data_IF_318596538341
#
_entry.id   IF_318596538341
#
_cell.length_a   1.000
_cell.length_b   1.000
_cell.length_c   1.000
_cell.angle_alpha   90.00
_cell.angle_beta   90.00
_cell.angle_gamma   90.00
#
_symmetry.space_group_name_H-M   'P 1'
#
loop_
_entity.id
_entity.type
_entity.pdbx_description
1 polymer ?
#
# COMPACT_ATOMS: atom_id res chain seq x y z
N UNK A 1 -36.89 2.36 24.63
CA UNK A 1 -36.35 1.74 23.99
C UNK A 1 -35.70 2.57 22.98
N UNK A 2 -34.19 2.75 23.22
CA UNK A 2 -33.48 4.16 22.17
C UNK A 2 -33.78 3.45 20.36
N UNK A 3 -34.16 4.49 19.79
CA UNK A 3 -34.39 4.32 18.45
C UNK A 3 -33.15 3.65 17.90
N UNK A 4 -33.57 2.93 16.88
CA UNK A 4 -32.49 2.38 15.78
C UNK A 4 -31.85 3.44 14.90
N UNK A 5 -30.82 4.12 15.23
CA UNK A 5 -29.87 5.28 14.53
C UNK A 5 -29.28 4.56 13.35
N UNK A 6 -29.61 5.18 12.18
CA UNK A 6 -29.35 4.35 10.97
C UNK A 6 -28.07 3.80 10.98
N UNK A 7 -28.04 2.88 10.54
CA UNK A 7 -26.21 2.24 9.51
C UNK A 7 -26.48 3.20 8.37
N UNK A 8 -25.95 4.23 8.71
CA UNK A 8 -25.28 4.74 7.85
C UNK A 8 -23.58 4.29 7.75
N UNK A 9 -23.55 3.36 6.54
CA UNK A 9 -21.84 2.68 6.79
C UNK A 9 -21.33 3.33 6.33
N UNK A 10 -20.67 4.01 7.20
CA UNK A 10 -19.47 4.63 6.88
C UNK A 10 -18.69 3.79 6.54
N UNK A 11 -17.87 4.45 5.35
CA UNK A 11 -16.95 3.07 4.42
C UNK A 11 -15.87 3.08 5.26
N UNK A 12 -15.44 1.86 5.28
CA UNK A 12 -14.48 1.41 6.26
C UNK A 12 -13.00 1.58 5.31
N UNK A 13 -12.34 2.76 5.63
CA UNK A 13 -10.69 2.77 5.61
C UNK A 13 -10.18 1.58 6.56
N UNK A 14 -9.55 0.98 4.96
CA UNK A 14 -8.29 -0.19 5.44
C UNK A 14 -7.34 0.30 4.64
N UNK A 15 -6.13 0.14 5.87
CA UNK A 15 -4.99 -0.03 4.65
C UNK A 15 -4.54 -1.37 5.18
N UNK A 16 -4.18 -1.86 4.26
CA UNK A 16 -3.60 -3.29 4.25
C UNK A 16 -1.65 -3.09 3.78
N UNK A 17 -1.36 -3.84 4.32
CA UNK A 17 0.45 -4.46 4.18
C UNK A 17 0.79 -5.60 3.88
N UNK A 18 1.21 -5.68 2.96
CA UNK A 18 1.90 -7.13 2.68
C UNK A 18 3.49 -7.26 2.88
N UNK A 19 4.28 -8.24 3.35
CA UNK A 19 5.63 -8.32 3.29
C UNK A 19 6.08 -9.69 3.10
N UNK A 20 6.68 -9.38 2.26
CA UNK A 20 7.31 -11.13 1.15
C UNK A 20 8.85 -11.32 1.28
N UNK A 21 9.31 -12.51 1.61
CA UNK A 21 10.38 -12.90 1.07
C UNK A 21 10.15 -13.92 0.83
N UNK A 22 10.83 -13.74 -0.89
CA UNK A 22 10.89 -15.03 -1.72
C UNK A 22 12.09 -15.57 -2.05
N UNK A 23 12.13 -17.14 -2.45
CA UNK A 23 13.19 -17.67 -3.74
C UNK A 23 12.77 -17.51 -5.20
N UNK A 24 13.41 -16.84 -5.90
CA UNK A 24 12.84 -17.24 -7.16
C UNK A 24 14.47 -17.20 -8.10
N UNK A 25 13.94 -17.68 -9.39
CA UNK A 25 14.75 -18.35 -10.19
C UNK A 25 15.92 -17.03 -10.80
N UNK A 26 15.26 -15.90 -10.81
CA UNK A 26 15.78 -14.54 -11.57
C UNK A 26 15.02 -13.51 -11.21
N UNK A 27 15.78 -12.86 -10.19
CA UNK A 27 15.18 -11.78 -9.15
C UNK A 27 15.00 -10.20 -10.24
N UNK A 28 15.78 -10.36 -10.94
CA UNK A 28 15.92 -9.02 -12.08
C UNK A 28 14.49 -9.02 -12.96
N UNK A 29 14.46 -10.46 -13.63
CA UNK A 29 12.92 -10.64 -14.11
C UNK A 29 11.90 -10.67 -13.38
N UNK A 30 11.95 -11.37 -11.77
CA UNK A 30 10.90 -11.30 -11.37
C UNK A 30 10.61 -9.97 -10.76
N UNK A 31 11.32 -8.64 -10.60
CA UNK A 31 10.82 -7.56 -10.07
C UNK A 31 10.21 -6.81 -11.47
N UNK A 32 10.66 -6.65 -12.53
CA UNK A 32 9.88 -6.83 -13.94
C UNK A 32 8.32 -6.96 -14.10
N UNK A 33 8.43 -8.16 -13.65
CA UNK A 33 7.07 -8.78 -13.62
C UNK A 33 6.24 -8.54 -12.58
N UNK A 34 6.68 -7.79 -11.32
CA UNK A 34 6.13 -7.26 -10.45
C UNK A 34 5.21 -5.92 -10.87
N UNK A 35 6.61 -5.23 -11.52
CA UNK A 35 6.47 -4.02 -11.46
C UNK A 35 4.73 -3.76 -12.81
N UNK A 36 5.36 -4.97 -13.63
CA UNK A 36 4.30 -4.91 -14.90
C UNK A 36 2.72 -4.77 -14.48
N UNK A 37 2.66 -6.26 -13.28
CA UNK A 37 1.64 -6.70 -12.61
C UNK A 37 0.70 -5.56 -11.89
N UNK A 38 1.91 -4.86 -10.99
CA UNK A 38 1.21 -3.73 -10.08
C UNK A 38 0.75 -2.50 -11.34
N UNK A 39 1.59 -2.03 -12.58
CA UNK A 39 0.35 -1.26 -13.47
C UNK A 39 -0.72 -1.76 -14.41
N UNK A 40 -0.66 -2.63 -14.19
CA UNK A 40 -1.89 -3.72 -14.59
C UNK A 40 -3.07 -3.97 -13.97
N UNK A 41 -2.92 -3.56 -12.69
CA UNK A 41 -3.26 -3.23 -11.82
C UNK A 41 -3.78 -1.73 -10.86
N UNK A 42 -3.60 -1.16 -12.33
CA UNK A 42 -3.94 0.45 -11.78
C UNK A 42 -2.92 0.98 -10.35
N UNK A 43 -2.17 0.21 -10.19
CA UNK A 43 -1.13 0.34 -9.65
C UNK A 43 -0.01 0.85 -9.55
N UNK A 44 1.21 1.42 -8.60
CA UNK A 44 2.50 1.91 -9.23
C UNK A 44 3.56 1.37 -8.59
N UNK A 45 4.88 1.31 -8.72
CA UNK A 45 6.20 1.17 -8.09
C UNK A 45 6.48 2.54 -7.71
N UNK A 46 6.88 2.18 -6.42
CA UNK A 46 7.19 3.04 -5.01
C UNK A 46 8.96 2.88 -5.35
N UNK A 47 9.47 1.89 -5.07
CA UNK A 47 11.13 1.52 -5.41
C UNK A 47 11.32 0.21 -5.85
N UNK A 48 12.29 0.08 -6.56
CA UNK A 48 12.96 -1.40 -6.91
C UNK A 48 14.40 -1.00 -7.26
N UNK A 49 14.91 -2.43 -6.64
CA UNK A 49 16.33 -2.07 -6.36
C UNK A 49 17.39 -3.44 -6.91
N UNK A 50 17.36 -3.55 -8.19
CA UNK A 50 18.34 -5.20 -8.13
C UNK A 50 19.83 -4.80 -7.97
N UNK A 51 20.41 -5.74 -7.01
CA UNK A 51 21.77 -5.62 -6.44
C UNK A 51 22.54 -7.23 -6.97
N UNK A 52 23.61 -7.34 -6.80
CA UNK A 52 24.22 -8.19 -6.89
C UNK A 52 24.87 -8.52 -5.27
N UNK A 53 25.57 -9.62 -4.95
CA UNK A 53 26.13 -9.50 -3.35
C UNK A 53 26.45 -10.73 -3.59
N UNK A 54 28.05 -10.69 -3.24
CA UNK A 54 28.71 -11.95 -3.09
C UNK A 54 28.61 -12.31 -1.68
N UNK A 55 28.70 -13.73 -1.30
CA UNK A 55 28.41 -14.69 -0.36
C UNK A 55 29.61 -15.25 0.29
N UNK A 56 30.05 -16.36 1.33
CA UNK A 56 31.14 -16.83 1.37
C UNK A 56 31.41 -17.87 0.09
N UNK A 57 33.24 -18.05 -0.09
CA UNK A 57 33.49 -19.03 -1.15
C UNK A 57 33.26 -18.29 -2.02
N UNK A 58 32.97 -16.74 -2.69
CA UNK A 58 33.05 -16.61 -3.59
C UNK A 58 31.86 -16.43 -4.66
N UNK A 59 30.81 -17.13 -3.95
CA UNK A 59 29.41 -17.06 -4.81
C UNK A 59 28.53 -15.87 -4.95
N UNK A 60 28.60 -15.28 -6.11
CA UNK A 60 27.47 -14.47 -6.73
C UNK A 60 26.42 -14.88 -6.61
N UNK A 61 25.73 -14.05 -5.87
CA UNK A 61 24.03 -14.04 -6.10
C UNK A 61 23.19 -12.61 -6.47
N UNK A 62 22.46 -12.58 -7.44
CA UNK A 62 21.93 -11.56 -8.01
C UNK A 62 20.31 -11.61 -6.23
N UNK A 63 20.10 -9.79 -6.20
CA UNK A 63 19.20 -9.61 -5.09
C UNK A 63 18.43 -8.86 -5.75
N UNK A 64 17.22 -8.59 -5.09
CA UNK A 64 16.03 -7.62 -5.09
C UNK A 64 15.30 -7.14 -4.15
N UNK A 65 14.46 -6.06 -4.26
CA UNK A 65 13.96 -5.25 -3.31
C UNK A 65 13.32 -4.48 -4.31
N UNK A 66 11.75 -4.75 -4.71
CA UNK A 66 10.62 -3.62 -5.15
C UNK A 66 9.72 -3.90 -3.72
N UNK A 67 8.93 -2.26 -3.81
CA UNK A 67 8.01 -2.11 -3.21
C UNK A 67 6.78 -1.47 -4.18
N UNK A 68 5.67 -2.09 -4.49
CA UNK A 68 4.21 -1.30 -4.96
C UNK A 68 2.99 -1.28 -3.92
N UNK A 69 2.59 0.12 -4.97
CA UNK A 69 1.33 0.14 -4.21
C UNK A 69 0.34 -0.12 -5.20
N UNK A 70 -0.86 -0.77 -4.96
CA UNK A 70 -2.36 -1.64 -6.00
C UNK A 70 -3.20 -1.27 -4.89
N UNK A 71 -4.38 -1.22 -5.43
CA UNK A 71 -5.87 -0.87 -5.40
C UNK A 71 -6.13 -1.89 -4.04
N UNK A 72 -7.13 -1.30 -2.63
CA UNK A 72 -7.02 -2.46 -1.96
C UNK A 72 -7.31 -3.51 -2.09
N UNK A 73 -8.35 -3.61 -3.13
CA UNK A 73 -9.16 -4.77 -3.39
C UNK A 73 -8.71 -5.70 -4.53
N UNK A 74 -7.31 -5.21 -4.78
CA UNK A 74 -6.41 -6.22 -5.66
C UNK A 74 -5.32 -6.43 -4.97
N UNK A 75 -5.40 -6.77 -3.78
CA UNK A 75 -4.04 -6.85 -2.67
C UNK A 75 -3.69 -8.30 -2.84
N UNK A 76 -5.06 -9.16 -2.65
CA UNK A 76 -4.46 -10.33 -2.64
C UNK A 76 -4.40 -11.37 -3.98
N UNK A 77 -5.18 -10.86 -5.12
CA UNK A 77 -4.44 -10.83 -6.62
C UNK A 77 -3.34 -10.58 -6.83
N UNK A 78 -2.71 -9.60 -6.31
CA UNK A 78 -1.20 -8.91 -6.26
C UNK A 78 -0.24 -10.27 -5.83
N UNK A 79 -0.62 -10.60 -4.17
CA UNK A 79 0.07 -11.68 -4.01
C UNK A 79 -0.37 -12.97 -4.37
N UNK A 80 -1.15 -13.36 -4.62
CA UNK A 80 -1.14 -14.81 -5.44
C UNK A 80 -0.34 -15.04 -6.96
N UNK A 81 -0.28 -13.90 -7.51
CA UNK A 81 0.18 -13.63 -8.50
C UNK A 81 1.59 -13.50 -8.19
N UNK A 82 2.37 -13.03 -7.31
CA UNK A 82 3.55 -12.66 -6.42
C UNK A 82 3.85 -14.35 -6.24
N UNK A 83 3.27 -14.93 -5.26
CA UNK A 83 3.79 -16.28 -4.65
C UNK A 83 3.71 -17.03 -5.61
N UNK A 84 3.00 -17.03 -7.04
CA UNK A 84 2.73 -17.75 -8.06
C UNK A 84 3.74 -17.97 -9.00
N UNK A 85 4.76 -16.70 -9.06
CA UNK A 85 5.70 -16.52 -9.55
C UNK A 85 7.15 -17.11 -8.52
N UNK A 86 7.15 -17.72 -7.59
CA UNK A 86 8.35 -17.73 -6.42
C UNK A 86 8.50 -19.14 -6.93
N UNK A 87 10.25 -19.55 -6.33
CA UNK A 87 10.10 -20.81 -6.11
C UNK A 87 9.91 -21.59 -4.27
N UNK A 88 9.95 -20.25 -3.51
CA UNK A 88 9.78 -20.79 -2.32
C UNK A 88 9.33 -19.23 -1.39
N UNK A 89 8.27 -19.22 -1.26
CA UNK A 89 7.76 -18.30 -0.05
C UNK A 89 8.56 -18.34 1.49
N UNK A 90 9.76 -17.53 1.50
CA UNK A 90 10.09 -17.98 3.04
C UNK A 90 9.51 -17.34 4.48
N UNK A 91 8.79 -15.69 3.93
CA UNK A 91 8.39 -15.40 5.05
C UNK A 91 7.15 -14.83 4.22
N UNK A 92 5.57 -14.42 4.69
CA UNK A 92 4.88 -13.73 4.38
C UNK A 92 4.09 -12.92 5.79
N UNK A 93 3.90 -11.57 5.50
CA UNK A 93 3.21 -10.61 6.88
C UNK A 93 2.35 -9.86 6.00
N UNK A 94 0.91 -9.81 6.49
CA UNK A 94 0.02 -9.26 5.97
C UNK A 94 -0.42 -8.30 7.51
N UNK A 95 -1.00 -7.28 7.22
CA UNK A 95 -1.65 -6.36 8.46
C UNK A 95 -2.39 -5.67 7.90
N UNK A 96 -3.31 -5.26 8.47
CA UNK A 96 -4.34 -4.37 8.22
C UNK A 96 -4.35 -3.35 9.04
N UNK A 97 -4.89 -1.63 9.31
CA UNK A 97 -4.88 -1.29 9.97
C UNK A 97 -5.84 0.01 9.30
N UNK A 98 -7.49 -0.41 9.87
CA UNK A 98 -8.52 0.36 10.09
C UNK A 98 -8.06 2.08 10.27
N UNK A 99 -8.50 3.32 9.22
CA UNK A 99 -7.98 4.65 9.52
C UNK A 99 -9.37 4.89 9.79
N UNK A 100 -10.23 4.64 9.08
CA UNK A 100 -11.64 5.20 9.50
C UNK A 100 -11.75 6.48 10.31
N UNK A 101 -11.57 6.59 11.61
CA UNK A 101 -11.28 7.49 12.59
C UNK A 101 -10.81 8.79 12.33
N UNK A 102 -9.47 8.64 12.17
CA UNK A 102 -8.72 9.04 11.61
C UNK A 102 -8.54 10.48 10.52
N UNK A 103 -9.29 9.32 8.83
CA UNK A 103 -9.72 10.08 8.03
C UNK A 103 -10.78 10.97 8.80
N UNK A 104 -11.85 10.82 9.40
CA UNK A 104 -13.31 11.36 9.49
C UNK A 104 -12.79 12.76 10.66
N UNK A 105 -12.02 12.69 11.74
CA UNK A 105 -11.22 13.35 12.69
C UNK A 105 -10.47 14.67 11.82
N UNK A 106 -9.67 14.29 10.22
CA UNK A 106 -8.83 14.71 9.48
C UNK A 106 -9.90 15.54 8.57
N UNK A 107 -10.97 15.36 8.06
CA UNK A 107 -12.22 15.88 7.72
C UNK A 107 -12.50 16.97 8.28
N UNK A 108 -12.89 16.24 9.52
CA UNK A 108 -13.96 17.72 10.64
C UNK A 108 -12.55 18.66 11.06
N UNK A 109 -11.11 18.50 10.64
CA UNK A 109 -10.15 19.74 11.23
C UNK A 109 -10.17 20.63 10.24
N UNK A 110 -10.36 19.69 8.59
CA UNK A 110 -10.32 20.71 7.53
C UNK A 110 -11.48 21.53 7.46
N UNK A 111 -12.53 21.23 7.37
CA UNK A 111 -13.91 21.58 7.51
C UNK A 111 -13.73 23.12 8.27
N UNK A 112 -13.32 22.71 9.90
CA UNK A 112 -12.77 24.20 10.44
C UNK A 112 -11.88 24.97 9.93
N UNK A 113 -10.61 24.66 9.52
CA UNK A 113 -9.90 25.37 8.93
C UNK A 113 -10.36 26.45 7.68
N UNK A 114 -11.02 25.91 6.87
CA UNK A 114 -11.93 26.39 5.60
C UNK A 114 -12.71 27.46 6.19
N UNK A 115 -13.19 27.26 7.13
CA UNK A 115 -14.39 27.91 7.62
C UNK A 115 -13.42 29.30 8.19
N UNK A 116 -12.80 29.28 9.10
CA UNK A 116 -12.35 29.52 9.96
C UNK A 116 -11.09 30.64 9.01
N UNK A 117 -10.89 30.16 7.45
CA UNK A 117 -10.54 30.99 6.70
C UNK A 117 -11.42 32.02 6.01
N UNK A 118 -12.47 31.50 5.63
CA UNK A 118 -13.21 32.42 5.21
C UNK A 118 -14.09 33.38 6.08
N UNK A 119 -13.87 32.89 7.22
CA UNK A 119 -14.46 34.41 8.33
C UNK A 119 -13.28 35.54 8.30
N UNK A 120 -12.11 35.26 8.47
CA UNK A 120 -11.19 36.20 8.34
C UNK A 120 -11.24 36.72 6.70
N UNK A 121 -11.15 35.95 5.68
CA UNK A 121 -11.41 36.47 4.81
C UNK A 121 -11.98 37.70 4.49
N UNK A 122 -13.74 37.47 5.33
CA UNK A 122 -14.72 38.63 4.99
C UNK A 122 -14.17 39.54 6.03
N UNK A 123 -13.45 39.26 7.05
CA UNK A 123 -12.91 40.59 7.82
C UNK A 123 -11.85 41.30 7.06
N UNK A 124 -10.99 40.90 6.41
CA UNK A 124 -10.30 41.75 5.84
C UNK A 124 -10.76 42.81 4.75
N UNK A 125 -11.85 41.87 4.04
CA UNK A 125 -12.47 42.86 3.11
C UNK A 125 -12.63 44.02 3.25
N UNK A 126 -13.04 44.10 4.71
CA UNK A 126 -14.02 45.21 5.61
C UNK A 126 -12.75 46.19 5.70
#
# INVERSE_FOLDING_TARGET
>A
PLTNLGDDKVERLVIRNANLTLVVNDPGQSTEDIGKMAREMEGFVVSSYVYQTTYAEDVMAVQASITIRVPVERLDEALDFIKDGSIEVRSENVSGQDVTQEYIDLQSQLRNLELAEEELREIMKS
#
